data_IF_500766094624
#
_entry.id   IF_500766094624
#
_cell.length_a   1.000
_cell.length_b   1.000
_cell.length_c   1.000
_cell.angle_alpha   90.00
_cell.angle_beta   90.00
_cell.angle_gamma   90.00
#
_symmetry.space_group_name_H-M   'P 1'
#
loop_
_entity.id
_entity.type
_entity.pdbx_description
1 polymer ?
#
# COMPACT_ATOMS: atom_id res chain seq x y z
N UNK A 1 -59.98 3.07 -4.38
CA UNK A 1 -58.98 2.91 -3.85
C UNK A 1 -58.33 2.24 -3.46
N UNK A 2 -58.71 0.54 -3.78
CA UNK A 2 -57.72 -0.10 -4.15
C UNK A 2 -56.26 -0.73 -4.46
N UNK A 3 -56.71 0.33 -6.37
CA UNK A 3 -55.13 0.59 -7.30
C UNK A 3 -54.34 1.58 -6.94
N UNK A 4 -55.06 2.83 -6.19
CA UNK A 4 -53.98 3.69 -5.55
C UNK A 4 -53.00 3.42 -4.31
N UNK A 5 -53.55 2.70 -3.94
CA UNK A 5 -52.28 1.47 -2.54
C UNK A 5 -51.53 0.74 -3.58
N UNK A 6 -52.04 0.15 -4.43
CA UNK A 6 -51.05 -0.78 -5.11
C UNK A 6 -49.92 0.44 -5.91
N UNK A 7 -50.50 1.31 -6.23
CA UNK A 7 -49.47 2.16 -7.09
C UNK A 7 -48.44 2.88 -5.86
N UNK A 8 -48.91 3.06 -4.53
CA UNK A 8 -48.11 3.73 -4.19
C UNK A 8 -47.08 2.92 -2.99
N UNK A 9 -47.45 1.68 -3.47
CA UNK A 9 -46.09 0.60 -2.81
C UNK A 9 -45.30 0.20 -3.56
N UNK A 10 -45.65 0.46 -5.28
CA UNK A 10 -44.69 0.40 -6.07
C UNK A 10 -43.76 1.38 -6.19
N UNK A 11 -44.39 2.79 -6.21
CA UNK A 11 -43.66 4.14 -6.09
C UNK A 11 -42.66 3.90 -4.49
N UNK A 12 -42.74 3.39 -3.46
CA UNK A 12 -42.24 3.49 -2.54
C UNK A 12 -40.85 2.33 -2.33
N UNK A 13 -41.38 1.38 -3.10
CA UNK A 13 -39.89 0.64 -4.02
C UNK A 13 -39.05 1.12 -4.37
N UNK A 14 -39.43 1.74 -5.14
CA UNK A 14 -39.09 2.31 -6.47
C UNK A 14 -38.05 3.31 -5.52
N UNK A 15 -38.53 4.24 -4.81
CA UNK A 15 -37.79 5.03 -4.46
C UNK A 15 -36.60 4.95 -3.41
N UNK A 16 -36.83 3.77 -2.51
CA UNK A 16 -36.64 2.43 -1.74
C UNK A 16 -35.18 1.96 -2.36
N UNK A 17 -35.09 1.61 -3.41
CA UNK A 17 -34.12 1.08 -4.05
C UNK A 17 -32.96 2.27 -4.57
N UNK A 18 -33.83 3.48 -4.87
CA UNK A 18 -32.89 4.71 -5.70
C UNK A 18 -32.11 4.92 -4.46
N UNK A 19 -32.35 4.79 -2.81
CA UNK A 19 -31.60 5.59 -1.75
C UNK A 19 -30.69 4.11 -1.55
N UNK A 20 -31.39 2.95 -1.40
CA UNK A 20 -29.89 1.88 -0.94
C UNK A 20 -29.43 1.95 -1.75
N UNK A 21 -29.54 1.75 -3.27
CA UNK A 21 -27.85 1.79 -4.17
C UNK A 21 -27.35 2.97 -4.26
N UNK A 22 -27.92 4.31 -4.00
CA UNK A 22 -27.04 5.30 -3.38
C UNK A 22 -25.71 5.24 -2.39
N UNK A 23 -26.72 4.85 -1.33
CA UNK A 23 -25.81 4.59 -0.05
C UNK A 23 -25.09 3.98 -0.28
N UNK A 24 -25.17 2.87 -1.26
CA UNK A 24 -24.20 1.33 -1.27
C UNK A 24 -23.10 1.66 -2.19
N UNK A 25 -23.25 2.43 -3.27
CA UNK A 25 -22.65 3.25 -3.74
C UNK A 25 -21.91 4.77 -3.13
N UNK A 26 -21.78 5.18 -2.17
CA UNK A 26 -21.12 5.78 -1.47
C UNK A 26 -20.22 5.60 -0.69
N UNK A 27 -21.14 4.32 0.37
CA UNK A 27 -19.67 3.63 1.15
C UNK A 27 -18.63 2.82 0.08
N UNK A 28 -19.32 2.22 -1.18
CA UNK A 28 -18.35 1.70 -1.77
C UNK A 28 -16.94 2.57 -2.70
N UNK A 29 -17.55 3.64 -2.31
CA UNK A 29 -16.34 4.51 -3.36
C UNK A 29 -15.69 5.36 -2.00
N UNK A 30 -15.96 4.89 -0.53
CA UNK A 30 -15.37 5.58 0.48
C UNK A 30 -14.39 4.25 1.14
N UNK A 31 -14.39 2.91 0.35
CA UNK A 31 -12.88 1.95 0.26
C UNK A 31 -11.96 3.23 0.43
N UNK A 32 -11.18 3.72 1.03
CA UNK A 32 -9.51 4.31 0.68
C UNK A 32 -9.26 3.34 -0.59
N UNK A 33 -9.14 3.84 -1.75
CA UNK A 33 -8.06 3.04 -2.42
C UNK A 33 -6.97 3.61 -2.00
N UNK A 34 -6.57 3.02 -0.79
CA UNK A 34 -4.88 2.31 -0.74
C UNK A 34 -4.92 2.00 -2.57
N UNK A 35 -4.73 2.72 -3.25
CA UNK A 35 -3.88 3.15 -4.37
C UNK A 35 -2.64 2.59 -3.43
N UNK A 36 -2.14 1.76 -2.89
CA UNK A 36 -0.75 1.12 -2.94
C UNK A 36 -0.60 1.21 -4.46
N UNK A 37 -0.25 2.01 -5.17
CA UNK A 37 1.28 2.04 -5.91
C UNK A 37 2.31 1.31 -5.25
N UNK A 38 2.15 -0.10 -4.36
CA UNK A 38 3.32 -0.54 -4.24
C UNK A 38 4.45 -0.17 -5.74
N UNK A 39 5.15 0.79 -5.48
CA UNK A 39 6.25 1.13 -6.14
C UNK A 39 7.33 0.76 -5.61
N UNK A 40 7.24 -0.52 -6.26
CA UNK A 40 8.33 -1.34 -5.76
C UNK A 40 9.70 -1.04 -6.77
N UNK A 41 10.71 -0.69 -6.15
CA UNK A 41 11.74 0.09 -7.02
C UNK A 41 12.76 -1.32 -6.78
N UNK A 42 13.45 -1.66 -8.12
CA UNK A 42 14.48 -2.24 -8.66
C UNK A 42 15.58 -1.23 -7.68
N UNK A 43 16.38 -3.03 -7.82
CA UNK A 43 17.79 -2.38 -6.75
C UNK A 43 18.30 -1.07 -7.42
N UNK A 44 18.35 -0.61 -8.52
CA UNK A 44 19.18 0.00 -9.15
C UNK A 44 17.92 1.49 -8.61
N UNK A 45 16.69 1.68 -8.86
CA UNK A 45 15.58 2.57 -8.78
C UNK A 45 15.94 2.40 -7.07
N UNK A 46 16.12 1.42 -6.30
CA UNK A 46 16.31 1.82 -4.81
C UNK A 46 17.51 2.61 -4.46
N UNK A 47 18.74 2.21 -5.09
CA UNK A 47 19.92 3.01 -4.96
C UNK A 47 20.03 4.62 -5.61
N UNK A 48 19.12 4.81 -6.95
CA UNK A 48 18.86 5.93 -6.52
C UNK A 48 17.97 6.46 -6.23
N UNK A 49 17.36 6.05 -5.44
CA UNK A 49 16.28 6.91 -4.05
C UNK A 49 16.61 7.25 -3.15
N UNK A 50 17.60 6.41 -2.79
CA UNK A 50 18.70 6.36 -1.42
C UNK A 50 19.80 7.52 -1.61
N UNK A 51 20.00 7.50 -2.96
CA UNK A 51 21.70 8.40 -2.70
C UNK A 51 22.43 7.78 -2.52
N UNK A 52 22.39 6.70 -2.96
CA UNK A 52 24.01 5.49 -2.57
C UNK A 52 24.35 4.61 -3.94
N UNK A 53 25.17 4.01 -3.75
CA UNK A 53 25.41 3.25 -4.67
C UNK A 53 24.88 1.80 -4.72
N UNK A 54 24.55 1.24 -5.93
CA UNK A 54 24.30 0.08 -5.98
C UNK A 54 24.60 -1.53 -4.86
N UNK A 55 26.14 -1.04 -4.61
CA UNK A 55 26.84 -1.69 -3.76
C UNK A 55 26.31 -1.87 -2.76
N UNK A 56 26.41 -0.21 -2.04
CA UNK A 56 25.71 -0.49 -0.88
C UNK A 56 24.28 -1.02 -0.38
N UNK A 57 23.10 -0.60 -1.38
CA UNK A 57 22.17 -1.24 -1.34
C UNK A 57 22.15 -2.39 -1.18
N UNK A 58 22.82 -3.03 -1.51
CA UNK A 58 23.26 -5.24 -1.89
C UNK A 58 23.19 -4.88 -0.04
N UNK A 59 24.47 -4.50 0.02
CA UNK A 59 25.60 -4.62 1.53
C UNK A 59 24.53 -4.35 2.46
N UNK A 60 23.07 -3.56 2.48
CA UNK A 60 21.75 -3.05 3.39
C UNK A 60 20.98 -4.11 3.52
N UNK A 61 20.91 -4.93 2.50
CA UNK A 61 20.13 -5.75 2.09
C UNK A 61 20.48 -7.75 2.84
N UNK A 62 22.23 -7.38 2.52
CA UNK A 62 22.59 -8.72 2.91
C UNK A 62 23.55 -8.53 3.83
N UNK A 63 23.38 -8.31 5.46
CA UNK A 63 24.62 -8.17 6.50
C UNK A 63 24.65 -9.21 6.98
N UNK A 64 25.96 -9.43 6.66
CA UNK A 64 26.06 -10.87 7.52
C UNK A 64 26.55 -11.10 8.71
N UNK A 65 25.05 -11.89 9.61
CA UNK A 65 25.21 -12.17 10.54
C UNK A 65 26.16 -13.38 10.92
N UNK A 66 27.25 -13.34 11.87
CA UNK A 66 28.04 -14.52 11.93
C UNK A 66 27.89 -15.69 11.70
N UNK A 67 26.63 -16.34 11.58
CA UNK A 67 26.06 -17.60 11.39
C UNK A 67 25.00 -17.53 10.37
N UNK A 68 26.20 -17.40 9.18
CA UNK A 68 25.52 -17.69 7.74
C UNK A 68 23.80 -17.52 7.41
N UNK A 69 23.48 -16.21 8.36
CA UNK A 69 22.36 -15.71 8.21
C UNK A 69 22.30 -14.43 7.86
N UNK A 70 21.18 -13.87 6.83
CA UNK A 70 21.69 -12.05 6.38
C UNK A 70 20.48 -11.55 7.13
N UNK A 71 20.66 -10.83 7.79
CA UNK A 71 19.59 -9.59 8.41
C UNK A 71 19.34 -8.62 7.67
N UNK A 72 18.27 -8.70 6.98
CA UNK A 72 18.24 -7.32 6.13
C UNK A 72 17.73 -5.88 6.78
N UNK A 73 18.64 -5.29 6.96
CA UNK A 73 18.53 -3.81 7.51
C UNK A 73 17.23 -3.01 6.62
N UNK A 74 17.20 -3.23 5.13
CA UNK A 74 16.23 -2.28 4.72
C UNK A 74 15.00 -2.90 4.05
N UNK A 75 13.94 -2.53 4.31
CA UNK A 75 12.96 -3.18 4.12
C UNK A 75 12.63 -3.68 2.51
N UNK A 76 12.61 -5.38 2.02
CA UNK A 76 12.82 -5.85 0.67
C UNK A 76 11.98 -7.09 0.61
N UNK A 77 11.27 -6.79 -0.71
CA UNK A 77 10.78 -7.78 -0.97
C UNK A 77 10.81 -8.97 -1.93
N UNK A 78 11.19 -10.37 -1.74
CA UNK A 78 11.80 -11.28 -3.05
C UNK A 78 10.68 -11.49 -3.82
N UNK A 79 10.38 -11.61 -5.26
CA UNK A 79 9.34 -11.94 -6.14
C UNK A 79 10.08 -12.86 -6.80
N UNK A 80 10.37 -14.26 -6.39
CA UNK A 80 10.93 -15.38 -6.81
C UNK A 80 12.34 -14.91 -7.00
N UNK A 81 13.06 -14.72 -8.22
CA UNK A 81 14.72 -14.45 -8.05
C UNK A 81 14.91 -13.32 -7.67
N UNK A 82 14.11 -12.29 -8.23
CA UNK A 82 14.06 -10.49 -8.14
C UNK A 82 14.23 -10.18 -6.84
N UNK A 83 15.19 -9.46 -6.26
CA UNK A 83 14.45 -8.21 -4.64
C UNK A 83 14.17 -7.18 -5.30
N UNK A 84 12.98 -6.77 -4.62
CA UNK A 84 12.11 -5.93 -4.86
C UNK A 84 12.02 -4.56 -3.79
N UNK A 85 12.41 -3.63 -3.57
CA UNK A 85 12.14 -2.60 -2.59
C UNK A 85 10.95 -1.91 -2.04
N UNK A 86 10.23 -1.56 -1.58
CA UNK A 86 8.66 -0.81 -1.41
C UNK A 86 9.05 0.35 -0.50
N UNK A 87 8.85 1.10 -1.86
CA UNK A 87 9.21 2.80 -1.69
C UNK A 87 8.51 3.11 0.15
N UNK A 88 7.17 3.39 -0.18
CA UNK A 88 6.62 3.20 1.22
C UNK A 88 7.18 2.66 2.22
N UNK A 89 7.48 1.61 2.17
CA UNK A 89 8.44 0.61 3.31
C UNK A 89 10.08 1.42 3.72
N UNK A 90 10.63 1.63 2.74
CA UNK A 90 12.02 2.66 2.46
C UNK A 90 11.45 3.78 3.36
N UNK A 91 10.70 4.87 3.34
CA UNK A 91 9.93 5.68 3.63
C UNK A 91 9.65 5.62 4.98
N UNK A 92 9.06 4.64 5.47
CA UNK A 92 9.34 4.35 7.29
C UNK A 92 10.42 4.22 7.58
N UNK A 93 10.96 3.06 7.11
CA UNK A 93 12.20 3.20 7.67
C UNK A 93 13.08 4.17 7.65
N UNK A 94 13.57 5.43 6.49
CA UNK A 94 14.34 6.34 6.92
C UNK A 94 13.49 7.03 7.98
N UNK A 95 12.16 7.25 8.28
CA UNK A 95 11.85 7.92 9.70
C UNK A 95 11.92 7.15 10.87
N UNK A 96 12.55 6.35 10.52
CA UNK A 96 11.96 4.95 12.16
C UNK A 96 13.87 5.09 12.69
N UNK A 97 14.57 5.15 11.75
CA UNK A 97 16.40 5.52 11.65
C UNK A 97 16.36 7.01 12.88
N UNK A 98 16.47 6.87 13.58
CA UNK A 98 16.57 8.33 14.44
C UNK A 98 18.06 8.64 14.10
N UNK A 99 17.63 9.75 13.50
CA UNK A 99 18.96 10.64 12.95
C UNK A 99 20.00 10.19 14.36
N UNK A 100 21.03 9.90 14.04
CA UNK A 100 22.17 10.04 15.41
C UNK A 100 22.86 11.35 14.66
N UNK A 101 22.52 12.52 15.24
CA UNK A 101 23.08 13.75 15.23
C UNK A 101 24.55 13.60 15.74
N UNK A 102 25.42 12.88 15.84
CA UNK A 102 27.14 13.29 16.20
C UNK A 102 26.68 14.46 16.12
N UNK A 103 27.40 15.10 17.80
CA UNK A 103 27.63 16.74 17.95
C UNK A 103 29.14 17.08 18.09
#
# INVERSE_FOLDING_TARGET
>A
MKQYSIAMAIFSLAVSFLIGSWLIATSLKEQPKESVQHQLLSQQEAADYLGISVVEVLKLTEVPDGSNSYISEIPHVKVGDKVYYPKQAIDRWLLDMELIVVP
#
